data_IF_237424637530
#
_entry.id   IF_237424637530
#
_cell.length_a   1.000
_cell.length_b   1.000
_cell.length_c   1.000
_cell.angle_alpha   90.00
_cell.angle_beta   90.00
_cell.angle_gamma   90.00
#
_symmetry.space_group_name_H-M   'P 1'
#
loop_
_entity.id
_entity.type
_entity.pdbx_description
1 polymer ?
#
# COMPACT_ATOMS: atom_id res chain seq x y z
N UNK A 1 30.46 5.48 -13.07
CA UNK A 1 30.61 4.43 -12.29
C UNK A 1 29.00 3.45 -12.03
N UNK A 2 29.15 2.42 -12.46
CA UNK A 2 27.99 1.66 -12.48
C UNK A 2 27.27 0.80 -11.46
N UNK A 3 27.94 1.64 -9.79
CA UNK A 3 27.52 0.68 -8.88
C UNK A 3 26.52 2.29 -8.70
N UNK A 4 26.36 3.16 -8.74
CA UNK A 4 25.32 3.87 -8.57
C UNK A 4 23.72 3.51 -8.98
N UNK A 5 24.00 2.54 -10.47
CA UNK A 5 22.54 2.08 -10.84
C UNK A 5 22.14 0.62 -10.52
N UNK A 6 23.19 -0.01 -9.97
CA UNK A 6 23.29 -1.59 -9.03
C UNK A 6 21.81 -1.52 -8.35
N UNK A 7 21.20 -0.50 -7.65
CA UNK A 7 20.07 -0.42 -6.30
C UNK A 7 18.94 -1.69 -6.35
N UNK A 8 18.34 -1.73 -7.65
CA UNK A 8 17.08 -2.33 -7.46
C UNK A 8 17.22 -3.86 -8.26
N UNK A 9 18.04 -4.49 -7.51
CA UNK A 9 18.85 -5.98 -7.78
C UNK A 9 18.71 -7.00 -7.22
N UNK A 10 17.61 -7.80 -7.54
CA UNK A 10 17.72 -9.19 -6.75
C UNK A 10 18.11 -10.09 -7.60
N UNK A 11 18.82 -11.29 -6.49
CA UNK A 11 20.00 -12.09 -7.15
C UNK A 11 21.18 -11.99 -8.02
N UNK A 12 22.05 -11.40 -7.59
CA UNK A 12 22.82 -10.41 -8.60
C UNK A 12 24.07 -12.17 -8.11
N UNK A 13 24.65 -12.33 -9.30
CA UNK A 13 25.59 -13.17 -9.51
C UNK A 13 26.58 -12.34 -10.17
N UNK A 14 27.73 -12.61 -9.69
CA UNK A 14 28.77 -11.92 -10.09
C UNK A 14 30.20 -12.82 -9.99
N UNK A 15 31.00 -13.20 -10.79
CA UNK A 15 31.91 -13.87 -11.24
C UNK A 15 33.10 -13.27 -12.40
N UNK A 16 34.10 -13.87 -12.14
CA UNK A 16 34.90 -13.12 -13.26
C UNK A 16 34.86 -12.48 -14.51
N UNK A 17 34.34 -11.54 -14.84
CA UNK A 17 34.25 -10.99 -16.08
C UNK A 17 32.73 -11.60 -16.33
N UNK A 18 31.75 -11.83 -15.52
CA UNK A 18 30.41 -12.34 -15.63
C UNK A 18 29.47 -11.60 -14.41
N UNK A 19 28.17 -11.19 -15.04
CA UNK A 19 27.38 -10.67 -14.26
C UNK A 19 25.70 -11.34 -14.12
N UNK A 20 24.85 -11.40 -13.90
CA UNK A 20 23.58 -11.62 -13.98
C UNK A 20 22.99 -10.89 -12.84
N UNK A 21 21.64 -10.89 -12.95
CA UNK A 21 20.52 -9.74 -12.34
C UNK A 21 19.14 -10.30 -12.67
N UNK A 22 18.11 -9.70 -11.65
CA UNK A 22 16.84 -9.90 -12.17
C UNK A 22 16.04 -8.61 -11.53
N UNK A 23 15.58 -8.00 -12.22
CA UNK A 23 14.62 -6.91 -11.30
C UNK A 23 12.97 -7.10 -10.69
N UNK A 24 12.65 -7.37 -9.81
CA UNK A 24 11.85 -8.00 -8.97
C UNK A 24 10.90 -8.02 -9.89
N UNK A 25 10.61 -8.93 -10.73
CA UNK A 25 9.09 -9.46 -11.50
C UNK A 25 9.31 -9.03 -12.88
N UNK A 26 10.31 -7.68 -13.12
CA UNK A 26 10.30 -7.15 -14.49
C UNK A 26 11.34 -7.33 -15.34
N UNK A 27 12.87 -8.04 -14.95
CA UNK A 27 13.27 -8.25 -16.13
C UNK A 27 14.54 -9.07 -15.52
N UNK A 28 15.13 -9.98 -16.30
CA UNK A 28 16.38 -10.55 -16.22
C UNK A 28 17.75 -9.86 -16.83
N UNK A 29 18.98 -10.46 -16.91
CA UNK A 29 19.77 -9.97 -17.39
C UNK A 29 21.01 -10.81 -16.90
N UNK A 30 22.07 -11.47 -17.87
CA UNK A 30 23.18 -11.65 -18.02
C UNK A 30 24.22 -11.75 -19.06
N UNK A 31 25.08 -11.48 -18.82
CA UNK A 31 26.54 -11.02 -19.58
C UNK A 31 27.43 -12.05 -19.29
N UNK A 32 28.14 -12.44 -20.36
CA UNK A 32 29.38 -13.65 -19.91
C UNK A 32 31.18 -12.68 -20.68
N UNK A 33 31.30 -12.02 -19.98
CA UNK A 33 32.63 -11.72 -20.72
C UNK A 33 33.66 -12.36 -21.06
N UNK A 34 33.76 -13.75 -20.25
CA UNK A 34 34.45 -14.92 -20.56
C UNK A 34 34.54 -15.66 -22.39
N UNK A 35 35.51 -16.19 -22.45
CA UNK A 35 35.55 -16.62 -23.57
C UNK A 35 35.06 -18.31 -23.73
N UNK A 36 34.79 -19.04 -22.29
CA UNK A 36 34.24 -20.18 -22.00
C UNK A 36 32.63 -19.90 -21.99
N UNK A 37 31.57 -20.84 -22.63
CA UNK A 37 30.25 -20.91 -22.23
C UNK A 37 29.75 -20.86 -20.96
N UNK A 38 29.03 -20.18 -20.59
CA UNK A 38 28.44 -20.31 -19.25
C UNK A 38 26.84 -21.25 -18.74
N UNK A 39 26.89 -21.93 -18.22
CA UNK A 39 25.20 -22.57 -18.81
C UNK A 39 25.46 -23.05 -16.77
N UNK A 40 24.15 -23.14 -16.62
CA UNK A 40 23.78 -22.96 -15.15
C UNK A 40 22.10 -22.74 -14.73
N UNK A 41 21.06 -23.34 -14.17
CA UNK A 41 20.41 -22.46 -13.38
C UNK A 41 20.87 -21.11 -12.74
N UNK A 42 20.01 -20.20 -13.54
CA UNK A 42 20.07 -18.96 -12.32
C UNK A 42 18.65 -19.17 -11.76
N UNK A 43 18.61 -18.74 -10.64
CA UNK A 43 16.90 -17.78 -10.26
C UNK A 43 17.04 -16.67 -10.93
N UNK A 44 15.36 -16.50 -11.09
CA UNK A 44 14.95 -15.14 -11.25
C UNK A 44 13.73 -14.64 -10.72
N UNK A 45 13.14 -13.57 -10.53
CA UNK A 45 12.27 -12.88 -9.88
C UNK A 45 10.97 -12.94 -11.20
N UNK A 46 11.45 -12.94 -12.16
CA UNK A 46 10.81 -13.44 -13.57
C UNK A 46 9.84 -14.37 -12.96
N UNK A 47 7.69 -14.22 -13.27
CA UNK A 47 6.97 -15.28 -13.50
C UNK A 47 7.66 -16.19 -14.39
N UNK A 48 6.69 -17.42 -14.07
CA UNK A 48 6.91 -18.66 -14.67
C UNK A 48 6.30 -18.58 -16.59
N UNK A 49 7.08 -19.01 -17.28
CA UNK A 49 6.60 -19.26 -18.49
C UNK A 49 7.56 -18.76 -19.73
N UNK A 50 7.41 -18.79 -20.95
CA UNK A 50 8.61 -18.83 -22.29
C UNK A 50 8.49 -17.11 -22.59
N UNK A 51 10.09 -16.78 -22.46
CA UNK A 51 10.28 -15.37 -22.92
C UNK A 51 11.25 -15.30 -23.94
N UNK A 52 11.59 -14.51 -24.85
CA UNK A 52 12.39 -14.42 -25.94
C UNK A 52 13.54 -13.12 -25.44
N UNK A 53 14.70 -13.77 -25.83
CA UNK A 53 15.83 -13.21 -25.61
C UNK A 53 15.74 -11.87 -26.34
N UNK A 54 16.16 -10.41 -25.62
CA UNK A 54 16.01 -9.71 -26.73
C UNK A 54 17.57 -9.18 -27.34
N UNK A 55 18.60 -10.00 -26.81
CA UNK A 55 19.94 -10.45 -27.27
C UNK A 55 19.46 -10.75 -29.03
N UNK A 56 19.12 -12.15 -28.72
CA UNK A 56 19.00 -13.12 -29.77
C UNK A 56 18.26 -12.96 -30.85
N UNK A 57 17.13 -11.99 -30.45
CA UNK A 57 15.96 -11.83 -31.17
C UNK A 57 14.99 -11.00 -30.50
N UNK A 58 13.78 -10.90 -31.48
CA UNK A 58 12.26 -10.52 -30.77
C UNK A 58 11.36 -11.22 -30.42
N UNK A 59 9.62 -10.85 -30.03
CA UNK A 59 8.69 -11.35 -29.98
C UNK A 59 8.26 -11.08 -31.35
N UNK A 60 7.66 -11.89 -32.06
CA UNK A 60 6.95 -11.40 -33.50
C UNK A 60 6.04 -12.15 -33.50
N UNK A 61 4.58 -11.26 -33.53
CA UNK A 61 3.46 -12.69 -33.71
C UNK A 61 3.27 -13.85 -32.90
N UNK A 62 3.80 -13.35 -31.57
CA UNK A 62 3.57 -14.61 -30.79
C UNK A 62 4.55 -15.41 -30.62
N UNK A 63 5.60 -15.48 -31.55
CA UNK A 63 6.85 -16.01 -31.11
C UNK A 63 8.07 -15.58 -31.43
N UNK A 64 9.22 -16.20 -30.42
CA UNK A 64 10.35 -15.80 -30.62
C UNK A 64 11.43 -15.85 -32.22
N UNK A 65 11.84 -14.80 -32.35
CA UNK A 65 12.28 -14.60 -33.82
C UNK A 65 13.99 -15.72 -33.79
N UNK A 66 14.30 -15.09 -31.97
CA UNK A 66 15.33 -15.70 -31.54
C UNK A 66 15.52 -16.82 -30.26
N UNK A 67 16.08 -17.14 -29.51
CA UNK A 67 16.25 -18.10 -28.66
C UNK A 67 15.20 -17.80 -27.59
N UNK A 68 13.99 -18.83 -27.12
CA UNK A 68 13.42 -19.15 -26.15
C UNK A 68 13.86 -19.17 -24.54
N UNK A 69 13.59 -18.82 -23.79
CA UNK A 69 13.82 -18.84 -22.32
C UNK A 69 12.92 -19.28 -21.52
N UNK A 70 12.82 -20.34 -20.92
CA UNK A 70 12.18 -20.95 -19.97
C UNK A 70 12.19 -20.72 -18.48
N UNK A 71 11.28 -19.53 -17.83
CA UNK A 71 11.38 -19.96 -16.39
C UNK A 71 10.40 -20.51 -15.82
N UNK A 72 10.50 -21.29 -14.68
CA UNK A 72 9.90 -22.45 -14.44
C UNK A 72 9.24 -21.81 -12.95
N UNK A 73 8.38 -22.80 -12.39
CA UNK A 73 7.41 -22.47 -11.99
C UNK A 73 8.23 -21.85 -9.99
N UNK A 74 9.25 -23.02 -10.17
CA UNK A 74 10.23 -22.28 -8.92
C UNK A 74 11.14 -20.91 -9.32
N UNK A 75 10.96 -20.49 -10.19
CA UNK A 75 11.66 -19.39 -10.51
C UNK A 75 13.07 -19.53 -11.21
N UNK A 76 13.09 -20.44 -11.87
CA UNK A 76 14.58 -20.75 -12.28
C UNK A 76 14.54 -21.27 -13.36
N UNK A 77 15.61 -20.50 -14.18
CA UNK A 77 15.75 -20.34 -15.51
C UNK A 77 17.10 -21.36 -15.95
N UNK A 78 17.30 -22.05 -16.98
CA UNK A 78 18.61 -22.55 -17.63
C UNK A 78 18.89 -21.89 -18.57
N UNK A 79 19.87 -21.02 -18.46
CA UNK A 79 20.61 -20.29 -19.58
C UNK A 79 22.23 -21.05 -19.95
N UNK A 80 22.62 -21.01 -21.58
CA UNK A 80 23.65 -20.98 -21.86
C UNK A 80 23.80 -20.30 -22.39
N UNK A 81 24.97 -19.14 -21.82
CA UNK A 81 25.37 -17.94 -22.76
C UNK A 81 27.02 -18.07 -23.26
N UNK A 82 26.84 -17.86 -24.36
CA UNK A 82 27.82 -17.99 -25.19
C UNK A 82 29.17 -17.30 -24.59
N UNK A 83 30.38 -17.58 -24.68
CA UNK A 83 31.67 -16.51 -24.63
C UNK A 83 31.41 -15.37 -25.48
N UNK A 84 31.68 -14.17 -24.74
CA UNK A 84 31.33 -13.00 -25.62
C UNK A 84 30.02 -12.70 -25.33
N UNK A 85 29.23 -13.22 -24.67
CA UNK A 85 28.12 -12.93 -25.41
C UNK A 85 27.11 -12.43 -23.96
N UNK A 86 25.41 -12.20 -24.09
CA UNK A 86 24.76 -11.69 -23.49
C UNK A 86 23.35 -12.31 -23.67
N UNK A 87 22.15 -12.57 -22.50
CA UNK A 87 21.13 -12.88 -22.94
C UNK A 87 20.30 -11.33 -21.50
N UNK A 88 19.22 -11.22 -22.36
CA UNK A 88 18.20 -10.32 -21.62
C UNK A 88 16.62 -10.76 -21.80
N UNK A 89 15.75 -10.94 -20.78
CA UNK A 89 14.18 -10.84 -20.93
C UNK A 89 13.42 -10.49 -19.64
N UNK A 90 12.70 -10.28 -20.33
CA UNK A 90 11.50 -8.98 -19.60
C UNK A 90 9.66 -9.52 -19.83
N UNK A 91 9.38 -8.65 -18.89
CA UNK A 91 7.89 -8.86 -18.86
C UNK A 91 7.16 -8.83 -20.45
N UNK A 92 8.09 -7.66 -21.08
CA UNK A 92 7.28 -7.38 -22.74
C UNK A 92 8.00 -8.46 -23.19
N UNK A 93 9.00 -9.10 -23.25
CA UNK A 93 9.18 -10.64 -24.05
C UNK A 93 8.46 -11.80 -23.89
N UNK A 94 8.02 -12.03 -22.96
CA UNK A 94 7.41 -13.35 -22.47
C UNK A 94 6.08 -13.38 -23.37
N UNK A 95 5.96 -14.75 -23.87
CA UNK A 95 5.17 -15.37 -25.19
C UNK A 95 3.86 -15.42 -23.89
N UNK A 96 2.92 -15.39 -24.76
CA UNK A 96 1.44 -15.07 -24.22
C UNK A 96 0.95 -13.76 -23.33
N UNK A 97 2.14 -12.67 -23.78
CA UNK A 97 2.20 -11.48 -22.98
C UNK A 97 2.40 -11.34 -21.24
N UNK A 98 1.76 -10.48 -20.63
CA UNK A 98 2.05 -10.43 -19.17
C UNK A 98 1.15 -11.35 -18.01
N UNK A 99 1.35 -12.31 -17.70
CA UNK A 99 0.93 -12.93 -16.99
C UNK A 99 -0.66 -12.28 -16.08
N UNK A 100 -1.39 -12.82 -15.91
CA UNK A 100 -2.61 -12.52 -14.73
C UNK A 100 -2.21 -11.85 -13.46
N UNK A 101 -2.37 -11.15 -12.93
CA UNK A 101 -2.26 -10.39 -12.12
C UNK A 101 -2.18 -11.43 -11.08
N UNK A 102 -1.06 -11.95 -9.90
CA UNK A 102 -1.53 -13.03 -9.16
C UNK A 102 -2.53 -12.82 -8.13
N UNK A 103 -3.59 -13.47 -8.22
CA UNK A 103 -4.32 -13.46 -7.21
C UNK A 103 -4.59 -12.87 -5.75
N UNK A 104 -4.49 -12.20 -5.34
CA UNK A 104 -4.65 -11.68 -3.84
C UNK A 104 -4.60 -12.86 -3.12
N UNK A 105 -3.95 -13.12 -2.15
CA UNK A 105 -4.21 -14.45 -1.23
C UNK A 105 -5.85 -13.84 -0.31
N UNK A 106 -6.58 -15.17 0.09
CA UNK A 106 -7.88 -14.81 0.78
C UNK A 106 -7.37 -14.00 2.28
N UNK A 107 -8.08 -12.87 2.31
CA UNK A 107 -7.41 -12.49 3.80
C UNK A 107 -6.90 -11.08 3.53
N UNK A 108 -6.18 -10.97 2.64
CA UNK A 108 -5.37 -10.27 2.41
C UNK A 108 -5.81 -8.43 2.05
N UNK A 109 -6.14 -7.73 2.60
CA UNK A 109 -6.78 -6.21 2.26
C UNK A 109 -5.82 -5.33 2.03
N UNK A 110 -5.82 -4.42 0.90
CA UNK A 110 -5.00 -3.16 0.84
C UNK A 110 -5.38 -2.37 2.07
N UNK A 111 -4.32 -2.32 2.66
CA UNK A 111 -3.73 -1.12 4.08
C UNK A 111 -2.48 -0.01 3.64
N UNK A 112 -3.73 1.29 3.46
CA UNK A 112 -2.29 2.28 3.65
C UNK A 112 -1.91 3.20 4.85
N UNK A 113 -0.81 3.63 5.00
CA UNK A 113 -0.36 3.97 6.30
C UNK A 113 0.24 5.02 5.77
N UNK A 114 0.19 5.85 6.78
CA UNK A 114 0.40 7.69 6.86
C UNK A 114 1.25 7.62 8.25
N UNK A 115 2.30 8.41 8.39
CA UNK A 115 3.13 8.74 9.50
C UNK A 115 3.21 10.31 8.90
N UNK A 116 2.95 11.32 10.08
CA UNK A 116 3.34 12.83 9.53
C UNK A 116 4.68 12.52 10.34
N UNK A 117 5.67 13.38 9.96
CA UNK A 117 6.92 13.54 10.20
C UNK A 117 8.16 14.52 9.24
N UNK A 118 8.35 15.51 9.57
CA UNK A 118 9.64 16.14 9.18
C UNK A 118 10.77 15.32 9.27
N UNK A 119 11.45 15.39 8.34
CA UNK A 119 12.74 14.40 7.78
C UNK A 119 13.67 15.50 7.02
N UNK A 120 14.78 15.43 7.42
CA UNK A 120 15.99 16.32 6.41
C UNK A 120 15.96 14.95 5.74
N UNK A 121 16.92 15.66 4.62
CA UNK A 121 17.59 14.46 3.58
C UNK A 121 18.84 13.92 4.06
N UNK A 122 18.24 12.53 3.65
CA UNK A 122 19.26 11.69 4.12
C UNK A 122 18.78 10.74 5.33
N UNK A 123 17.34 11.31 5.77
CA UNK A 123 16.51 10.36 6.46
C UNK A 123 15.71 9.73 6.64
N UNK A 124 15.17 8.39 6.38
CA UNK A 124 14.62 7.21 6.22
C UNK A 124 13.43 6.79 7.17
N UNK A 125 12.24 6.62 6.67
CA UNK A 125 11.38 6.40 8.12
C UNK A 125 10.52 4.71 8.02
N UNK A 126 10.70 4.37 8.62
CA UNK A 126 10.27 2.84 8.69
C UNK A 126 9.03 2.88 9.84
N UNK A 127 8.56 1.08 9.72
CA UNK A 127 7.28 1.29 10.67
C UNK A 127 7.75 -0.78 10.79
N UNK A 128 7.40 -0.62 12.00
CA UNK A 128 7.77 -2.20 12.76
C UNK A 128 6.27 -2.19 13.59
N UNK A 129 5.56 -3.00 13.57
CA UNK A 129 3.75 -3.60 14.09
C UNK A 129 3.90 -5.05 14.15
N UNK A 130 2.60 -4.98 14.65
CA UNK A 130 2.18 -6.73 14.57
C UNK A 130 0.63 -6.56 15.54
N UNK A 131 0.40 -8.38 15.99
CA UNK A 131 -0.33 -8.06 16.96
C UNK A 131 0.46 -8.54 18.72
N UNK A 132 0.96 -7.50 18.98
CA UNK A 132 1.53 -7.57 20.19
C UNK A 132 1.08 -7.47 21.65
N UNK A 133 -0.19 -6.93 21.63
CA UNK A 133 -1.39 -6.55 22.17
C UNK A 133 -1.76 -7.83 22.81
N UNK A 134 -2.46 -8.80 21.15
CA UNK A 134 -3.18 -10.06 21.18
C UNK A 134 -1.87 -11.41 21.86
N UNK A 135 -0.91 -11.13 22.11
CA UNK A 135 0.32 -11.86 22.54
C UNK A 135 0.82 -11.52 23.72
N UNK A 136 0.17 -10.93 24.78
CA UNK A 136 0.53 -10.34 26.22
C UNK A 136 2.02 -9.46 26.01
N UNK A 137 2.28 -8.89 24.67
CA UNK A 137 3.59 -7.97 24.70
C UNK A 137 4.67 -8.99 24.59
N UNK A 138 4.02 -10.22 24.00
CA UNK A 138 5.64 -11.63 24.07
C UNK A 138 5.15 -11.75 22.66
N UNK A 139 6.64 -10.86 21.89
CA UNK A 139 7.08 -11.24 20.39
C UNK A 139 8.23 -11.97 20.42
N UNK A 140 8.54 -12.82 19.03
CA UNK A 140 9.67 -13.15 19.15
C UNK A 140 10.81 -12.03 19.28
N UNK A 141 12.27 -12.54 19.69
CA UNK A 141 13.03 -11.84 20.03
C UNK A 141 14.12 -12.18 19.04
N UNK A 142 14.30 -11.67 17.87
CA UNK A 142 15.02 -11.53 16.52
C UNK A 142 16.37 -11.84 16.30
N UNK A 143 17.01 -12.01 15.90
CA UNK A 143 16.44 -11.60 14.46
C UNK A 143 15.61 -13.12 13.59
N UNK A 144 15.09 -12.60 12.57
CA UNK A 144 14.75 -13.54 11.64
C UNK A 144 13.55 -14.67 11.66
N UNK A 145 12.69 -14.51 13.49
CA UNK A 145 11.69 -15.18 13.91
C UNK A 145 10.58 -15.08 13.38
N UNK A 146 10.43 -14.52 12.35
CA UNK A 146 8.43 -13.59 11.74
C UNK A 146 7.86 -14.86 11.39
N UNK A 147 8.71 -15.58 10.64
CA UNK A 147 7.36 -16.87 9.85
C UNK A 147 7.15 -17.88 11.10
N UNK A 148 7.79 -18.17 12.49
CA UNK A 148 6.92 -18.30 13.89
C UNK A 148 6.54 -17.65 14.70
N UNK A 149 6.59 -16.25 14.93
CA UNK A 149 6.33 -14.88 15.31
C UNK A 149 4.84 -15.43 15.51
N UNK A 150 4.24 -15.54 16.69
CA UNK A 150 2.62 -14.85 16.81
C UNK A 150 2.27 -13.15 16.52
N UNK A 151 3.16 -12.37 16.78
CA UNK A 151 3.13 -11.15 16.32
C UNK A 151 3.22 -10.89 15.14
N UNK A 152 3.77 -11.00 14.00
CA UNK A 152 4.25 -11.18 12.95
C UNK A 152 2.61 -11.14 12.27
N UNK A 153 2.52 -10.43 10.96
CA UNK A 153 1.13 -9.96 10.13
C UNK A 153 2.22 -9.99 9.15
N UNK A 154 2.04 -11.18 7.88
CA UNK A 154 2.24 -11.00 6.82
C UNK A 154 1.42 -10.00 5.78
N UNK A 155 2.50 -9.64 5.16
CA UNK A 155 2.51 -8.46 4.54
C UNK A 155 2.78 -8.51 2.73
N UNK A 156 2.00 -7.76 2.21
CA UNK A 156 2.49 -7.78 0.81
C UNK A 156 2.96 -5.99 -0.07
N UNK A 157 3.80 -5.41 -0.57
CA UNK A 157 4.13 -4.61 -0.83
C UNK A 157 3.27 -4.08 -2.16
N UNK A 158 2.68 -2.81 -2.29
CA UNK A 158 1.50 -2.57 -2.91
C UNK A 158 2.14 -1.18 -3.35
N UNK A 159 2.73 -0.34 -2.77
CA UNK A 159 3.46 1.17 -3.05
C UNK A 159 3.80 1.40 -4.43
N UNK A 160 3.17 2.34 -4.71
CA UNK A 160 3.69 2.49 -6.19
C UNK A 160 4.96 4.26 -6.05
N UNK A 161 5.79 3.85 -6.25
CA UNK A 161 6.89 5.13 -6.56
C UNK A 161 7.34 4.97 -7.76
N UNK A 162 8.05 6.35 -7.87
CA UNK A 162 9.11 6.37 -8.79
C UNK A 162 10.63 5.79 -8.95
N UNK A 163 11.19 5.89 -9.50
CA UNK A 163 12.70 4.69 -9.58
C UNK A 163 13.94 6.25 -8.57
N UNK A 164 13.34 6.66 -8.33
CA UNK A 164 13.97 8.01 -7.32
C UNK A 164 14.21 7.56 -6.15
N UNK A 165 13.01 6.82 -5.79
CA UNK A 165 12.91 6.12 -4.64
C UNK A 165 13.83 4.86 -4.52
N UNK A 166 14.91 4.93 -4.47
CA UNK A 166 15.79 4.01 -4.98
C UNK A 166 15.71 2.94 -3.25
N UNK A 167 15.99 4.00 -2.47
CA UNK A 167 16.51 3.14 -0.73
C UNK A 167 14.73 2.59 -0.72
N UNK A 168 13.78 3.11 -0.67
CA UNK A 168 12.06 2.44 -0.84
C UNK A 168 12.14 1.19 -1.31
N UNK A 169 12.41 1.82 -2.86
CA UNK A 169 12.63 -0.11 -3.71
C UNK A 169 13.61 -1.11 -3.22
N UNK A 170 14.25 -0.71 -2.52
CA UNK A 170 15.36 -1.06 -2.45
C UNK A 170 15.39 -2.41 -1.33
N UNK A 171 14.69 -1.63 0.28
CA UNK A 171 14.57 -1.85 1.23
C UNK A 171 13.07 -2.75 1.15
N UNK A 172 12.23 -2.51 0.40
CA UNK A 172 11.05 -3.42 0.32
C UNK A 172 10.96 -4.98 -0.12
N UNK A 173 11.83 -4.51 -1.09
CA UNK A 173 12.18 -6.37 -1.52
C UNK A 173 12.65 -7.48 -0.33
N UNK A 174 11.29 -8.51 -0.59
CA UNK A 174 11.76 -9.41 0.55
C UNK A 174 11.37 -8.73 2.06
N UNK A 175 10.80 -8.16 1.62
CA UNK A 175 9.85 -7.58 3.42
C UNK A 175 8.35 -8.36 2.97
N UNK A 176 8.56 -9.27 4.16
CA UNK A 176 7.32 -10.08 4.11
C UNK A 176 6.38 -10.00 5.59
N UNK A 177 6.60 -9.56 6.34
CA UNK A 177 6.05 -9.23 7.69
C UNK A 177 5.98 -7.51 8.14
N UNK A 178 4.86 -7.16 8.56
CA UNK A 178 5.05 -6.35 9.53
C UNK A 178 5.28 -7.27 10.81
N UNK A 179 6.43 -6.72 11.44
CA UNK A 179 6.65 -7.52 12.54
C UNK A 179 7.33 -6.44 13.86
N UNK A 180 8.06 -6.49 14.68
CA UNK A 180 8.84 -5.64 15.76
C UNK A 180 10.39 -6.08 16.05
N UNK A 181 10.97 -7.21 15.34
CA UNK A 181 12.07 -7.61 15.24
C UNK A 181 13.10 -6.50 14.57
N UNK A 182 12.64 -6.04 13.30
CA UNK A 182 13.28 -5.54 12.42
C UNK A 182 13.35 -6.13 10.91
N UNK A 183 14.91 -5.93 10.37
CA UNK A 183 15.16 -6.29 8.80
C UNK A 183 14.77 -8.07 9.08
N UNK A 184 14.15 -8.60 7.95
CA UNK A 184 14.07 -9.55 7.61
C UNK A 184 15.52 -10.35 7.21
N UNK A 185 15.60 -11.65 6.88
CA UNK A 185 17.12 -12.11 6.53
C UNK A 185 17.12 -12.26 5.42
N UNK A 186 16.07 -12.34 4.12
CA UNK A 186 15.73 -11.83 2.90
C UNK A 186 15.79 -10.31 2.39
N UNK A 187 15.31 -9.31 3.43
CA UNK A 187 14.98 -8.15 3.10
C UNK A 187 16.07 -7.24 2.24
N UNK A 188 15.69 -6.70 1.44
CA UNK A 188 16.76 -5.83 0.34
C UNK A 188 17.68 -5.10 1.41
N UNK A 189 18.83 -4.86 0.88
CA UNK A 189 19.52 -3.75 1.31
C UNK A 189 19.99 -2.88 0.33
N UNK A 190 20.30 -1.35 0.61
CA UNK A 190 20.44 0.00 0.06
C UNK A 190 22.12 0.29 0.41
N UNK A 191 23.10 0.11 -0.96
CA UNK A 191 24.29 0.68 -0.36
C UNK A 191 24.74 -0.18 0.69
N UNK A 192 24.44 -1.47 1.01
CA UNK A 192 25.07 -2.05 1.54
C UNK A 192 24.71 -1.96 3.33
N UNK A 193 23.51 -0.68 3.30
CA UNK A 193 22.72 -1.10 4.89
C UNK A 193 21.26 -1.41 4.77
N UNK A 194 21.48 -2.30 6.19
CA UNK A 194 20.09 -2.79 6.22
C UNK A 194 19.55 -2.05 6.82
N UNK A 195 17.80 -2.33 6.30
CA UNK A 195 16.97 -2.12 7.03
C UNK A 195 15.91 -1.86 7.98
N UNK A 196 15.61 -1.18 8.99
CA UNK A 196 15.25 -1.29 10.04
C UNK A 196 13.31 -1.41 10.55
N UNK A 197 13.40 -2.36 9.13
CA UNK A 197 11.73 -2.35 9.15
C UNK A 197 11.03 -2.34 8.07
N UNK A 198 9.69 -2.28 7.91
CA UNK A 198 8.89 -1.39 6.70
C UNK A 198 9.29 -0.31 6.10
N UNK A 199 10.01 0.22 5.04
CA UNK A 199 10.14 1.28 5.09
C UNK A 199 8.91 1.86 4.35
N UNK A 200 8.82 3.39 4.13
CA UNK A 200 8.12 4.40 4.00
C UNK A 200 8.29 5.63 2.73
N UNK A 201 7.67 5.76 2.46
CA UNK A 201 8.38 6.48 0.66
C UNK A 201 7.61 7.88 1.23
N UNK A 202 8.26 8.73 1.45
CA UNK A 202 7.84 10.45 1.63
C UNK A 202 6.82 10.76 0.21
N UNK A 203 5.88 11.55 1.00
CA UNK A 203 4.90 11.89 -0.09
C UNK A 203 4.17 13.26 0.33
N UNK A 204 3.68 13.81 -1.06
CA UNK A 204 2.68 14.71 -1.21
C UNK A 204 1.22 14.56 -1.73
N UNK A 205 0.01 15.84 -1.83
CA UNK A 205 -0.83 15.76 -2.53
C UNK A 205 -0.42 16.24 -3.18
N UNK A 206 0.69 16.89 -4.06
CA UNK A 206 0.73 17.66 -5.09
C UNK A 206 0.87 16.92 -6.43
N UNK A 207 0.01 17.33 -7.24
CA UNK A 207 -0.03 16.19 -8.43
C UNK A 207 1.05 16.56 -9.55
N UNK A 208 1.96 17.27 -9.01
CA UNK A 208 2.96 18.13 -10.07
C UNK A 208 4.29 17.31 -9.71
N UNK A 209 4.34 16.87 -8.14
CA UNK A 209 5.31 16.67 -7.89
C UNK A 209 6.21 14.86 -7.72
N UNK A 210 7.48 14.93 -7.85
CA UNK A 210 8.06 13.53 -7.96
C UNK A 210 7.58 12.39 -6.56
N UNK A 211 7.21 13.09 -6.28
CA UNK A 211 6.54 12.54 -4.13
C UNK A 211 5.42 12.45 -4.88
N UNK A 212 4.09 12.97 -5.19
CA UNK A 212 2.92 12.69 -5.35
C UNK A 212 2.75 11.34 -5.36
N UNK A 213 1.21 11.25 -4.19
CA UNK A 213 1.07 9.73 -3.80
C UNK A 213 -0.76 9.84 -3.84
N UNK A 214 -1.73 9.40 -4.54
CA UNK A 214 -3.07 9.22 -4.52
C UNK A 214 -3.55 9.16 -3.43
N UNK A 215 -3.14 8.77 -2.78
CA UNK A 215 -4.01 8.15 -1.60
C UNK A 215 -3.47 9.55 -0.44
N UNK A 216 -2.43 10.42 -1.12
CA UNK A 216 -1.98 11.34 0.44
C UNK A 216 -3.13 12.40 0.00
N UNK A 217 -3.73 12.97 0.80
CA UNK A 217 -4.30 14.06 0.68
C UNK A 217 -4.10 15.41 1.66
N UNK A 218 -3.49 15.05 2.70
CA UNK A 218 -3.25 15.77 3.63
C UNK A 218 -1.71 16.99 3.85
N UNK A 219 -0.75 16.79 2.40
CA UNK A 219 0.03 17.65 1.82
C UNK A 219 1.32 16.89 2.33
N UNK A 220 2.54 17.66 2.22
CA UNK A 220 3.57 17.37 2.43
C UNK A 220 3.88 17.08 3.50
N UNK A 221 4.80 16.31 3.86
CA UNK A 221 5.42 15.67 5.62
C UNK A 221 4.93 14.67 5.93
N UNK A 222 4.03 13.76 4.98
CA UNK A 222 3.44 12.39 4.87
C UNK A 222 4.33 11.65 4.55
N UNK A 223 4.83 10.14 5.27
CA UNK A 223 5.59 9.34 4.79
C UNK A 223 4.32 8.26 4.57
N UNK A 224 4.81 7.52 3.82
CA UNK A 224 3.27 6.41 2.96
C UNK A 224 3.75 5.26 3.01
N UNK A 225 3.29 4.50 2.87
CA UNK A 225 3.22 2.70 2.73
C UNK A 225 1.92 2.38 2.16
N UNK A 226 1.68 1.58 1.07
CA UNK A 226 0.22 0.81 0.42
C UNK A 226 0.97 -0.72 1.03
N UNK A 227 0.44 -1.41 1.73
CA UNK A 227 0.65 -2.76 1.75
C UNK A 227 -0.58 -3.50 1.45
N UNK A 228 -0.81 -5.05 0.60
CA UNK A 228 -1.68 -5.93 1.09
C UNK A 228 -1.26 -6.69 2.54
N UNK A 229 -2.43 -6.12 3.73
CA UNK A 229 -2.19 -6.69 5.00
C UNK A 229 -3.02 -8.02 5.40
N UNK A 230 -2.41 -9.51 5.70
CA UNK A 230 -3.50 -10.29 6.27
C UNK A 230 -4.28 -10.11 7.16
N UNK A 231 -5.19 -10.07 7.33
CA UNK A 231 -6.48 -9.98 8.06
C UNK A 231 -6.51 -10.73 9.16
N UNK A 232 -6.45 -11.73 8.79
CA UNK A 232 -6.59 -12.85 9.21
C UNK A 232 -5.78 -13.31 10.54
N UNK A 233 -4.54 -12.23 10.23
CA UNK A 233 -3.21 -12.49 11.30
C UNK A 233 -3.47 -11.33 12.06
N UNK A 234 -4.89 -10.25 12.00
CA UNK A 234 -4.45 -9.07 13.26
C UNK A 234 -5.47 -9.27 14.27
N UNK A 235 -5.91 -8.50 15.22
CA UNK A 235 -6.53 -9.17 16.32
C UNK A 235 -7.98 -8.28 15.91
N UNK A 236 -9.21 -9.04 15.13
CA UNK A 236 -10.68 -8.35 14.93
C UNK A 236 -9.95 -7.61 13.66
N UNK A 237 -9.19 -7.68 12.58
CA UNK A 237 -8.81 -6.42 11.97
C UNK A 237 -7.89 -5.27 11.96
N UNK A 238 -7.43 -5.50 13.54
CA UNK A 238 -6.92 -4.53 14.05
C UNK A 238 -5.01 -5.01 14.26
N UNK A 239 -4.40 -3.95 14.71
CA UNK A 239 -2.68 -4.12 15.11
C UNK A 239 -1.78 -2.75 15.64
N UNK A 240 -0.75 -3.32 15.44
CA UNK A 240 -0.01 -1.88 16.23
C UNK A 240 0.62 -1.93 15.68
N UNK A 241 1.29 -0.63 15.48
CA UNK A 241 2.64 -0.14 14.71
C UNK A 241 3.45 1.00 15.62
N UNK A 242 4.58 0.99 15.31
CA UNK A 242 5.70 2.29 16.03
C UNK A 242 6.58 2.39 14.66
N UNK A 243 6.65 3.78 14.58
CA UNK A 243 8.16 4.96 13.71
C UNK A 243 9.10 3.99 14.02
N UNK A 244 10.46 4.30 12.92
CA UNK A 244 11.60 4.46 13.39
C UNK A 244 12.20 5.49 12.16
N UNK A 245 12.97 5.92 12.59
CA UNK A 245 13.62 7.09 11.78
C UNK A 245 15.25 6.92 11.73
N UNK A 246 15.96 6.34 10.56
CA UNK A 246 17.41 6.24 10.44
C UNK A 246 17.82 7.42 9.96
N UNK A 247 19.37 8.27 9.96
CA UNK A 247 20.11 7.17 10.91
C UNK A 247 20.14 7.65 12.31
N UNK A 248 19.63 8.80 12.80
CA UNK A 248 19.96 9.66 14.00
C UNK A 248 18.86 9.70 15.18
N UNK A 249 17.44 9.52 14.56
CA UNK A 249 16.59 9.64 15.53
C UNK A 249 16.38 8.37 16.28
N UNK A 250 15.87 7.11 15.55
CA UNK A 250 15.54 5.84 16.35
C UNK A 250 13.95 5.66 16.61
N UNK A 251 13.20 5.08 17.62
CA UNK A 251 12.62 4.87 18.07
C UNK A 251 11.31 6.35 18.26
N UNK A 252 10.23 6.43 17.61
CA UNK A 252 9.21 7.45 18.07
C UNK A 252 9.27 6.97 19.80
N UNK A 253 8.60 7.75 20.70
CA UNK A 253 8.34 7.67 22.39
C UNK A 253 7.00 6.95 21.84
N UNK A 254 6.84 6.45 23.34
CA UNK A 254 5.15 5.49 23.72
C UNK A 254 4.10 6.59 23.65
N UNK A 255 3.18 6.14 23.05
CA UNK A 255 2.06 6.73 22.45
C UNK A 255 1.37 7.26 23.88
N UNK A 256 0.61 8.39 24.52
CA UNK A 256 -0.59 8.14 25.14
C UNK A 256 -1.74 8.56 24.49
N UNK A 257 -2.25 7.65 23.85
CA UNK A 257 -3.88 7.06 23.45
C UNK A 257 -4.55 8.16 24.21
N UNK A 258 -5.06 9.51 23.90
CA UNK A 258 -6.32 10.03 24.29
C UNK A 258 -7.68 9.46 23.65
N UNK A 259 -9.14 9.14 24.32
CA UNK A 259 -10.28 9.08 23.85
C UNK A 259 -10.53 10.41 22.97
N UNK A 260 -10.83 10.46 21.91
CA UNK A 260 -11.22 10.92 20.78
C UNK A 260 -12.10 11.87 21.50
N UNK A 261 -12.10 13.02 21.42
CA UNK A 261 -13.47 14.24 21.62
C UNK A 261 -14.07 14.67 20.39
N UNK A 262 -13.63 14.54 19.17
CA UNK A 262 -14.21 14.90 17.78
C UNK A 262 -14.63 16.26 18.22
N UNK A 263 -13.61 17.29 17.96
CA UNK A 263 -14.15 18.80 17.49
C UNK A 263 -13.12 19.25 16.62
N UNK A 264 -14.02 20.47 15.82
CA UNK A 264 -13.07 21.71 15.15
C UNK A 264 -13.56 23.01 15.27
N UNK A 265 -12.23 23.91 15.76
CA UNK A 265 -12.58 24.66 15.93
C UNK A 265 -13.55 25.20 17.54
N UNK A 266 -13.15 24.37 18.13
CA UNK A 266 -14.03 24.41 19.34
C UNK A 266 -15.93 24.25 19.58
N UNK A 267 -16.17 23.94 18.38
CA UNK A 267 -17.50 23.55 17.80
C UNK A 267 -17.47 21.95 17.93
N UNK A 268 -18.66 20.95 18.57
CA UNK A 268 -19.04 19.93 19.00
C UNK A 268 -19.43 19.64 17.54
N UNK A 269 -19.22 18.73 16.48
CA UNK A 269 -20.09 18.03 15.77
C UNK A 269 -21.54 18.21 15.62
N UNK A 270 -22.16 18.75 15.04
CA UNK A 270 -23.94 18.73 15.24
C UNK A 270 -23.99 17.08 14.12
N UNK A 271 -23.97 15.90 14.53
CA UNK A 271 -23.90 15.24 13.24
C UNK A 271 -22.94 14.93 12.59
N UNK A 272 -22.87 13.99 11.34
CA UNK A 272 -21.49 13.90 10.56
C UNK A 272 -21.46 14.89 9.71
N UNK A 273 -20.24 15.43 9.36
CA UNK A 273 -20.27 16.54 8.64
C UNK A 273 -20.41 15.60 6.93
N UNK A 274 -21.13 16.70 5.93
CA UNK A 274 -21.18 16.69 4.53
C UNK A 274 -20.22 17.41 4.18
N UNK A 275 -19.41 17.63 2.91
CA UNK A 275 -18.45 17.81 2.15
C UNK A 275 -19.47 18.57 0.72
N UNK A 276 -19.25 19.62 0.73
CA UNK A 276 -19.73 20.41 -1.03
C UNK A 276 -18.90 19.79 -2.09
N UNK A 277 -19.75 18.97 -2.98
CA UNK A 277 -18.88 18.87 -4.12
C UNK A 277 -19.69 19.10 -5.78
N UNK A 278 -19.05 19.24 -6.49
CA UNK A 278 -19.02 19.04 -7.58
C UNK A 278 -18.59 17.80 -8.91
N UNK A 279 -19.01 17.76 -9.98
CA UNK A 279 -18.77 16.54 -10.51
C UNK A 279 -17.45 17.48 -11.96
N UNK A 280 -17.23 18.51 -11.48
CA UNK A 280 -15.94 19.51 -12.33
C UNK A 280 -14.60 19.12 -11.93
N UNK A 281 -13.87 18.01 -12.91
CA UNK A 281 -12.75 17.60 -12.51
C UNK A 281 -11.57 18.95 -12.49
N UNK A 282 -11.81 20.43 -12.87
CA UNK A 282 -11.11 21.35 -12.51
C UNK A 282 -11.35 22.05 -11.03
N UNK A 283 -12.70 21.32 -10.34
CA UNK A 283 -12.79 22.26 -9.21
C UNK A 283 -12.04 21.53 -7.66
N UNK A 284 -12.21 22.64 -6.64
CA UNK A 284 -11.35 22.30 -5.44
C UNK A 284 -12.36 21.29 -4.92
N UNK A 285 -13.37 21.50 -5.28
CA UNK A 285 -14.65 20.70 -4.73
C UNK A 285 -14.94 19.46 -5.62
N UNK A 286 -14.11 18.77 -6.35
CA UNK A 286 -14.19 17.69 -7.58
C UNK A 286 -14.33 16.53 -6.84
N UNK A 287 -15.57 16.19 -6.58
CA UNK A 287 -15.43 14.34 -6.05
C UNK A 287 -15.55 13.59 -6.99
N UNK A 288 -14.87 12.58 -7.27
CA UNK A 288 -15.02 11.68 -8.67
C UNK A 288 -16.24 10.65 -8.48
N UNK A 289 -16.31 10.72 -7.52
CA UNK A 289 -17.90 9.67 -7.58
C UNK A 289 -18.79 10.69 -7.81
N UNK A 290 -19.10 11.71 -7.75
CA UNK A 290 -20.27 12.72 -7.63
C UNK A 290 -20.29 12.58 -10.03
N UNK A 291 -21.85 12.62 -9.67
CA UNK A 291 -22.00 12.47 -11.56
C UNK A 291 -23.11 13.66 -11.42
N UNK A 292 -23.76 14.62 -10.45
CA UNK A 292 -24.70 14.98 -10.34
C UNK A 292 -24.11 16.55 -10.59
N UNK A 293 -23.41 16.67 -10.77
CA UNK A 293 -23.23 18.60 -10.95
C UNK A 293 -22.50 18.96 -9.49
N UNK A 294 -22.57 20.36 -9.54
CA UNK A 294 -22.48 21.17 -8.44
C UNK A 294 -23.99 21.50 -7.74
N UNK A 295 -23.85 21.60 -6.47
CA UNK A 295 -24.95 21.72 -5.69
C UNK A 295 -25.45 20.46 -4.79
N UNK A 296 -24.56 19.65 -4.75
CA UNK A 296 -24.55 18.36 -3.67
C UNK A 296 -23.54 18.12 -2.95
N UNK A 297 -24.30 18.10 -1.69
CA UNK A 297 -23.12 17.60 -0.58
C UNK A 297 -23.09 16.27 -0.40
N UNK A 298 -22.14 15.51 -0.58
CA UNK A 298 -21.51 14.09 -0.14
C UNK A 298 -20.78 14.05 1.26
N UNK A 299 -21.41 12.94 1.91
CA UNK A 299 -20.60 12.18 2.88
C UNK A 299 -20.12 11.00 2.56
N UNK A 300 -19.24 10.35 2.94
CA UNK A 300 -18.51 8.86 2.84
C UNK A 300 -18.94 8.09 4.06
N UNK A 301 -19.76 7.46 4.43
CA UNK A 301 -19.95 6.78 5.59
C UNK A 301 -19.83 5.64 5.98
N UNK A 302 -19.20 4.93 6.86
CA UNK A 302 -19.57 3.22 7.26
C UNK A 302 -20.49 3.31 8.23
N UNK A 303 -21.21 2.83 8.28
CA UNK A 303 -22.32 2.67 9.46
C UNK A 303 -22.55 1.14 9.36
N UNK A 304 -22.48 0.48 11.32
CA UNK A 304 -23.00 -0.76 11.34
C UNK A 304 -23.77 -1.08 11.19
N UNK A 305 -23.71 -2.34 10.36
CA UNK A 305 -25.12 -3.04 9.82
C UNK A 305 -25.95 -3.66 10.51
N UNK A 306 -25.61 -4.10 11.77
CA UNK A 306 -25.88 -4.39 12.65
C UNK A 306 -27.58 -3.87 13.55
N UNK A 307 -26.83 -2.32 13.68
CA UNK A 307 -28.08 -1.00 14.34
C UNK A 307 -28.59 -0.73 13.06
N UNK A 308 -28.51 -0.53 11.81
CA UNK A 308 -29.32 -0.47 10.68
C UNK A 308 -30.13 -0.96 10.18
N UNK A 309 -31.59 -1.18 9.48
CA UNK A 309 -32.62 -1.88 9.06
C UNK A 309 -31.80 -2.92 7.35
N UNK A 310 -30.96 -3.85 7.70
CA UNK A 310 -30.57 -5.09 6.95
C UNK A 310 -29.57 -3.90 5.80
N UNK A 311 -28.88 -3.31 6.30
CA UNK A 311 -27.48 -2.45 5.54
C UNK A 311 -27.85 -1.44 5.50
N UNK A 312 -29.43 -0.41 5.16
CA UNK A 312 -30.09 0.52 5.08
C UNK A 312 -29.91 1.75 6.36
N UNK A 313 -29.57 2.90 6.48
CA UNK A 313 -29.42 4.00 7.49
C UNK A 313 -30.46 4.83 6.88
N UNK A 314 -31.23 5.13 8.03
CA UNK A 314 -31.94 6.86 7.33
C UNK A 314 -30.28 7.87 8.11
N UNK A 315 -30.70 8.71 6.78
CA UNK A 315 -29.78 10.29 6.88
C UNK A 315 -30.72 11.24 6.86
N UNK A 316 -31.05 12.19 7.55
CA UNK A 316 -31.85 13.53 7.22
C UNK A 316 -30.94 14.97 7.36
N UNK A 317 -30.77 15.59 6.53
CA UNK A 317 -30.22 16.57 6.18
C UNK A 317 -30.44 17.81 7.32
N UNK A 318 -29.44 18.45 8.06
CA UNK A 318 -29.50 19.52 8.94
C UNK A 318 -28.77 20.39 8.63
N UNK A 319 -28.88 22.23 8.51
CA UNK A 319 -27.73 22.94 8.16
C UNK A 319 -27.80 23.98 9.11
N UNK A 320 -26.84 23.65 10.20
CA UNK A 320 -26.49 24.59 11.38
C UNK A 320 -25.75 25.87 10.38
N UNK A 321 -25.70 26.96 11.24
CA UNK A 321 -26.34 27.28 12.63
C UNK A 321 -27.95 28.26 12.47
N UNK A 322 -28.38 28.41 11.63
CA UNK A 322 -29.61 28.94 11.43
C UNK A 322 -30.81 28.13 10.48
N UNK A 323 -30.52 26.82 10.02
CA UNK A 323 -31.43 25.92 9.25
C UNK A 323 -31.26 24.75 9.43
N UNK A 324 -32.80 24.22 10.06
CA UNK A 324 -32.80 23.09 10.85
C UNK A 324 -33.19 21.62 9.86
N UNK A 325 -33.82 21.02 10.58
CA UNK A 325 -34.01 19.40 9.50
C UNK A 325 -34.62 19.99 8.66
N UNK A 326 -34.21 18.86 7.48
CA UNK A 326 -35.51 18.95 6.64
C UNK A 326 -36.74 18.53 6.66
N UNK A 327 -37.50 18.34 5.85
CA UNK A 327 -39.48 17.89 5.04
C UNK A 327 -39.49 16.27 5.49
N UNK A 328 -40.01 15.45 5.96
CA UNK A 328 -40.21 13.95 5.76
C UNK A 328 -40.35 13.18 4.53
N UNK A 329 -40.01 12.25 4.31
CA UNK A 329 -39.72 11.62 2.59
C UNK A 329 -40.38 10.09 2.62
N UNK A 330 -41.14 9.43 1.74
CA UNK A 330 -41.75 7.68 2.39
C UNK A 330 -40.73 6.81 1.18
N UNK A 331 -40.51 5.46 1.63
CA UNK A 331 -39.49 4.91 0.85
C UNK A 331 -39.80 3.47 0.88
N UNK A 332 -39.33 2.52 0.18
CA UNK A 332 -39.66 0.70 0.21
C UNK A 332 -38.29 0.09 0.58
N UNK A 333 -38.94 -1.31 0.98
CA UNK A 333 -37.18 -2.06 1.44
C UNK A 333 -36.04 -3.01 0.51
N UNK A 334 -34.75 -3.27 1.09
CA UNK A 334 -33.89 -3.80 0.62
C UNK A 334 -33.01 -4.86 1.76
N UNK A 335 -31.97 -5.34 1.51
CA UNK A 335 -31.15 -6.00 2.41
C UNK A 335 -29.65 -6.10 2.42
N UNK A 336 -28.95 -6.46 3.53
CA UNK A 336 -27.20 -6.41 3.74
C UNK A 336 -26.32 -5.94 5.04
N UNK A 337 -24.98 -6.32 5.24
CA UNK A 337 -24.27 -6.37 6.88
C UNK A 337 -22.32 -5.94 6.69
N UNK A 338 -22.15 -5.02 7.58
CA UNK A 338 -20.83 -4.77 8.15
C UNK A 338 -20.20 -2.99 8.70
N UNK A 339 -19.72 -2.94 9.77
CA UNK A 339 -18.63 -1.76 10.79
C UNK A 339 -18.68 -0.89 12.13
N UNK A 340 -17.11 -1.12 12.68
CA UNK A 340 -17.14 -0.77 14.56
C UNK A 340 -15.97 -0.29 14.68
N UNK A 341 -15.90 0.05 16.13
CA UNK A 341 -14.30 0.26 17.29
C UNK A 341 -13.09 -0.39 17.03
N UNK A 342 -12.22 0.03 18.25
CA UNK A 342 -10.89 -0.35 18.22
C UNK A 342 -11.42 -1.30 19.83
N UNK A 343 -11.13 -2.38 19.93
CA UNK A 343 -11.35 -3.33 21.24
C UNK A 343 -10.11 -3.18 21.82
N UNK A 344 -9.01 -2.52 21.96
CA UNK A 344 -8.25 -2.59 22.95
C UNK A 344 -6.97 -0.84 22.99
N UNK A 345 -6.14 -0.46 23.86
CA UNK A 345 -5.27 0.20 23.94
C UNK A 345 -4.07 0.11 23.84
N UNK A 346 -3.32 0.69 23.36
CA UNK A 346 -1.90 0.36 22.84
C UNK A 346 -1.15 1.49 23.38
N UNK A 347 0.18 1.32 23.46
CA UNK A 347 1.37 2.15 23.61
C UNK A 347 1.93 2.63 22.31
N UNK A 348 1.61 1.78 21.20
CA UNK A 348 2.12 2.12 19.96
C UNK A 348 0.70 2.58 19.19
N UNK A 349 0.80 2.90 17.95
CA UNK A 349 0.01 3.30 16.74
C UNK A 349 -1.08 2.43 16.61
N UNK A 350 -2.21 2.15 16.66
CA UNK A 350 -3.62 1.26 16.32
C UNK A 350 -3.92 1.85 15.51
N UNK A 351 -3.79 0.73 13.97
CA UNK A 351 -4.20 0.63 12.60
C UNK A 351 -5.03 -0.59 12.35
N UNK A 352 -6.23 -0.35 11.73
CA UNK A 352 -6.90 -1.50 11.00
C UNK A 352 -6.43 -1.90 9.30
N UNK A 353 -6.58 -3.08 9.17
CA UNK A 353 -6.46 -3.93 8.12
C UNK A 353 -7.44 -3.31 7.22
N UNK A 354 -7.16 -2.86 6.00
CA UNK A 354 -8.35 -2.84 5.05
C UNK A 354 -8.17 -1.16 4.83
N UNK A 355 -7.86 -0.22 5.70
CA UNK A 355 -8.04 1.13 6.23
C UNK A 355 -7.00 1.79 5.54
N UNK A 356 -7.78 3.12 5.25
CA UNK A 356 -5.99 4.29 5.23
C UNK A 356 -6.23 5.00 6.87
N UNK A 357 -4.92 4.76 7.38
CA UNK A 357 -4.42 4.85 8.48
C UNK A 357 -3.68 5.74 8.63
N UNK A 358 -4.38 6.83 9.36
CA UNK A 358 -2.95 8.75 9.61
C UNK A 358 -2.56 8.92 11.38
N UNK A 359 -1.07 8.85 10.94
CA UNK A 359 -0.71 9.15 12.15
C UNK A 359 -0.08 10.48 12.14
N UNK A 360 0.25 10.86 13.90
CA UNK A 360 1.42 11.90 13.38
C UNK A 360 2.30 11.15 13.91
N UNK A 361 4.13 11.81 14.17
CA UNK A 361 4.84 11.09 14.67
C UNK A 361 4.84 11.32 16.41
N UNK A 362 4.93 10.54 16.75
CA UNK A 362 4.64 10.60 18.27
C UNK A 362 4.09 10.93 19.35
N UNK A 363 2.68 10.82 18.65
CA UNK A 363 1.71 11.73 18.99
C UNK A 363 0.30 10.28 19.19
N UNK A 364 -0.49 10.35 20.02
CA UNK A 364 -2.11 9.69 20.20
C UNK A 364 -3.00 10.16 19.41
N UNK A 365 -2.86 11.68 18.93
CA UNK A 365 -3.92 12.12 18.41
C UNK A 365 -3.78 12.04 16.95
N UNK A 366 -5.06 11.09 16.69
CA UNK A 366 -5.16 11.17 14.73
C UNK A 366 -4.98 12.44 14.10
N UNK A 367 -4.17 13.14 13.36
CA UNK A 367 -4.41 13.99 12.72
C UNK A 367 -5.43 13.84 11.47
N UNK A 368 -6.49 13.78 11.96
CA UNK A 368 -7.95 13.33 11.14
C UNK A 368 -7.66 12.04 10.06
N UNK A 369 -8.93 11.11 10.46
CA UNK A 369 -9.27 10.51 9.69
C UNK A 369 -8.70 9.21 9.78
N UNK A 370 -9.00 7.71 10.16
CA UNK A 370 -9.25 6.48 9.74
C UNK A 370 -10.23 6.20 8.58
N UNK A 371 -9.66 6.55 7.09
CA UNK A 371 -10.59 6.45 5.88
C UNK A 371 -10.45 5.05 5.57
N UNK A 372 -11.99 4.70 5.66
CA UNK A 372 -12.02 2.71 5.50
C UNK A 372 -12.63 3.24 4.01
N UNK A 373 -12.55 2.26 2.88
CA UNK A 373 -13.24 1.90 2.35
C UNK A 373 -14.97 1.92 1.63
N UNK A 374 -15.06 2.39 0.85
CA UNK A 374 -16.19 3.23 0.08
C UNK A 374 -17.95 3.20 0.13
N UNK A 375 -18.67 3.94 0.96
CA UNK A 375 -19.95 4.16 0.21
C UNK A 375 -20.42 5.27 0.60
N UNK A 376 -21.07 5.67 -0.60
CA UNK A 376 -21.35 7.32 -1.37
C UNK A 376 -23.23 7.96 -1.20
N UNK A 377 -23.14 8.58 -0.38
CA UNK A 377 -24.82 8.95 -0.31
C UNK A 377 -24.29 10.89 -0.98
N UNK A 378 -25.94 11.10 -2.04
CA UNK A 378 -26.03 12.64 -2.12
C UNK A 378 -27.05 12.97 -1.68
N UNK A 379 -27.24 14.17 -0.97
CA UNK A 379 -27.73 15.39 -0.94
C UNK A 379 -27.90 16.64 -1.62
N UNK A 380 -29.32 17.01 -1.90
CA UNK A 380 -29.69 17.92 -2.56
C UNK A 380 -31.07 18.56 -2.50
N UNK A 381 -31.30 20.33 -2.50
CA UNK A 381 -32.14 21.12 -1.71
C UNK A 381 -32.81 21.14 -2.74
N UNK A 382 -33.57 20.38 -3.67
CA UNK A 382 -34.68 20.17 -4.80
C UNK A 382 -35.37 19.80 -4.78
N UNK A 383 -36.49 20.20 -4.41
CA UNK A 383 -38.10 19.43 -3.99
C UNK A 383 -38.39 18.77 -5.42
N UNK A 384 -37.53 18.57 -6.83
CA UNK A 384 -38.48 18.07 -8.05
C UNK A 384 -37.60 16.41 -7.88
N UNK A 385 -36.50 16.27 -7.16
CA UNK A 385 -35.80 14.88 -7.23
C UNK A 385 -36.57 13.76 -6.87
N UNK A 386 -36.85 12.89 -7.87
CA UNK A 386 -37.77 11.70 -7.78
C UNK A 386 -36.72 10.78 -7.18
N UNK A 387 -36.88 10.67 -5.31
CA UNK A 387 -36.72 9.46 -4.38
C UNK A 387 -35.34 8.64 -4.96
N UNK A 388 -34.26 9.93 -3.64
CA UNK A 388 -33.00 9.35 -3.52
C UNK A 388 -33.04 7.96 -2.81
N UNK A 389 -32.36 6.62 -3.77
CA UNK A 389 -31.48 5.64 -3.33
C UNK A 389 -30.62 5.70 -4.57
N UNK A 390 -29.09 5.49 -3.76
CA UNK A 390 -28.39 5.58 -4.47
C UNK A 390 -27.50 3.84 -4.33
N UNK A 391 -27.43 3.01 -5.68
CA UNK A 391 -27.36 1.98 -5.87
C UNK A 391 -25.63 2.10 -6.25
N UNK A 392 -25.54 1.28 -5.37
CA UNK A 392 -23.59 0.58 -4.90
C UNK A 392 -23.66 0.20 -6.78
N UNK A 393 -22.62 0.45 -7.36
CA UNK A 393 -22.51 -0.70 -8.85
C UNK A 393 -21.01 -1.09 -8.03
N UNK A 394 -20.79 -2.29 -8.24
CA UNK A 394 -19.63 -3.15 -8.05
C UNK A 394 -18.59 -2.71 -8.65
#
# INVERSE_FOLDING_TARGET
>A
DLREYLVILFQIFTDNQRIAFARQGKGFFALNGNSNAWSKFFQTTMPAGDYCDHYAGSLVNGKCTGQTITVRDDGTAYLQISGREVVAFSLASRIGGVPPPVPVPSGYQKTVIFIKMDTYMGQNLFIRGGVSHANKDVCSIGPYQQTSDACAIPIIHNTSVPFVYAEYLSWSQGDQYLDFEGAEERQGTHDGDIPFGTPLAYSTNDSSAVEYQPYNKYGSGYWMVQLLTDCKKSDQGWFELKGYVSPSIGWEQDINQKSCSGTHDGDKPFGTPLAYSTNDSSAVEFQPYNKYGSGYWTVQLLTDRKKGDQGWFELKGYVSPSIGWEQDIIQKSCTGTVGGTAPFTSKNHIAKCGAVNVFAWGSGTHDGDVHFATTLAYLTNDSSAEGHRLCNKY
#
